data_IF_131412359832
#
_entry.id   IF_131412359832
#
_cell.length_a   1.000
_cell.length_b   1.000
_cell.length_c   1.000
_cell.angle_alpha   90.00
_cell.angle_beta   90.00
_cell.angle_gamma   90.00
#
_symmetry.space_group_name_H-M   'P 1'
#
loop_
_entity.id
_entity.type
_entity.pdbx_description
1 polymer ?
#
# COMPACT_ATOMS: atom_id res chain seq x y z
N UNK A 1 -0.64 -55.40 72.72
CA UNK A 1 -1.00 -55.05 73.73
C UNK A 1 -1.39 -53.10 74.23
N UNK A 2 -2.61 -52.41 74.32
CA UNK A 2 -2.47 -51.46 74.27
C UNK A 2 -1.55 -50.13 74.00
N UNK A 3 -2.23 -49.43 73.10
CA UNK A 3 -2.27 -47.82 73.38
C UNK A 3 -2.56 -47.10 74.73
N UNK A 4 -2.04 -46.12 75.21
CA UNK A 4 -3.14 -44.85 74.71
C UNK A 4 -1.86 -43.24 74.38
N UNK A 5 -2.83 -42.74 73.67
CA UNK A 5 -3.63 -41.17 73.58
C UNK A 5 -3.18 -40.48 74.70
N UNK A 6 -3.44 -39.63 73.90
CA UNK A 6 -3.53 -37.77 74.19
C UNK A 6 -2.34 -37.62 75.00
N UNK A 7 -1.92 -36.24 74.71
CA UNK A 7 -2.59 -34.61 75.45
C UNK A 7 -2.08 -33.61 74.56
N UNK A 8 -2.59 -32.48 74.14
CA UNK A 8 -2.84 -31.22 73.20
C UNK A 8 -1.56 -30.13 74.07
N UNK A 9 -0.99 -29.67 73.22
CA UNK A 9 -0.44 -28.14 74.04
C UNK A 9 -0.86 -27.18 72.96
N UNK A 10 -1.56 -26.42 73.13
CA UNK A 10 -1.77 -24.75 72.53
C UNK A 10 -0.99 -23.93 73.22
N UNK A 11 0.19 -23.52 72.59
CA UNK A 11 0.62 -21.46 73.26
C UNK A 11 0.54 -20.91 71.70
N UNK A 12 0.22 -19.86 71.65
CA UNK A 12 0.02 -19.05 70.53
C UNK A 12 1.11 -18.19 70.63
N UNK A 13 1.80 -17.54 69.81
CA UNK A 13 2.47 -16.03 70.02
C UNK A 13 2.15 -15.25 68.37
N UNK A 14 0.80 -14.53 68.45
CA UNK A 14 0.59 -13.73 67.17
C UNK A 14 1.84 -12.70 67.00
N UNK A 15 2.37 -12.65 65.95
CA UNK A 15 3.37 -11.27 65.46
C UNK A 15 2.23 -10.74 63.90
N UNK A 16 1.01 -9.81 64.80
CA UNK A 16 0.33 -9.22 63.50
C UNK A 16 1.28 -7.87 63.00
N UNK A 17 1.80 -8.58 61.31
CA UNK A 17 1.82 -6.80 60.69
C UNK A 17 1.35 -7.31 58.87
N UNK A 18 0.49 -6.62 58.63
CA UNK A 18 0.74 -5.77 57.64
C UNK A 18 -0.25 -6.83 55.88
N UNK A 19 -1.13 -6.66 55.60
CA UNK A 19 -1.22 -6.71 53.92
C UNK A 19 -1.02 -5.82 53.53
N UNK A 20 -0.08 -6.10 52.43
CA UNK A 20 -0.52 -5.32 51.04
C UNK A 20 -0.93 -6.96 49.81
N UNK A 21 -1.77 -7.08 49.56
CA UNK A 21 -1.94 -7.69 48.09
C UNK A 21 -1.29 -7.21 46.50
N UNK A 22 -0.47 -7.80 46.33
CA UNK A 22 -0.05 -7.80 44.77
C UNK A 22 -0.33 -8.85 43.94
N UNK A 23 -1.50 -8.97 43.29
CA UNK A 23 -2.48 -9.83 41.85
C UNK A 23 -0.30 -9.09 41.18
N UNK A 24 0.68 -9.80 41.06
CA UNK A 24 1.11 -9.58 39.81
C UNK A 24 0.75 -10.60 38.63
N UNK A 25 -0.43 -9.54 37.87
CA UNK A 25 -0.39 -10.04 36.47
C UNK A 25 0.94 -10.36 35.56
N UNK A 26 0.76 -11.45 35.37
CA UNK A 26 1.74 -12.41 34.66
C UNK A 26 1.94 -11.81 33.05
N UNK A 27 2.58 -10.61 33.44
CA UNK A 27 2.70 -10.15 31.92
C UNK A 27 2.80 -10.83 31.02
N UNK A 28 2.27 -11.71 30.16
CA UNK A 28 2.16 -12.45 28.61
C UNK A 28 2.92 -11.38 27.92
N UNK A 29 4.38 -11.76 27.66
CA UNK A 29 5.38 -11.45 26.94
C UNK A 29 4.88 -11.64 25.37
N UNK A 30 4.14 -10.86 24.89
CA UNK A 30 3.37 -10.38 23.87
C UNK A 30 4.63 -10.00 23.05
N UNK A 31 5.13 -10.80 22.01
CA UNK A 31 6.46 -10.64 21.02
C UNK A 31 5.67 -8.99 20.51
N UNK A 32 7.28 -8.33 20.78
CA UNK A 32 6.81 -7.28 20.04
C UNK A 32 6.98 -6.66 18.29
N UNK A 33 6.19 -6.19 17.86
CA UNK A 33 5.56 -5.66 16.96
C UNK A 33 7.17 -6.61 15.22
N UNK A 34 6.85 -7.06 14.58
CA UNK A 34 7.78 -7.57 13.68
C UNK A 34 8.42 -6.85 12.99
N UNK A 35 9.76 -6.79 13.18
CA UNK A 35 10.87 -6.03 12.56
C UNK A 35 11.03 -5.89 11.32
N UNK A 36 10.38 -6.70 10.12
CA UNK A 36 10.18 -6.69 9.65
C UNK A 36 9.26 -5.47 8.63
N UNK A 37 9.86 -4.73 7.67
CA UNK A 37 9.24 -3.44 7.49
C UNK A 37 9.49 -3.15 5.74
N UNK A 38 8.93 -2.65 5.05
CA UNK A 38 8.84 -2.78 3.69
C UNK A 38 8.71 -1.58 3.17
N UNK A 39 9.28 -1.17 2.03
CA UNK A 39 9.28 -0.02 1.38
C UNK A 39 7.75 1.03 1.10
N UNK A 40 6.93 0.11 0.92
CA UNK A 40 5.71 0.86 0.90
C UNK A 40 5.00 1.61 1.86
N UNK A 41 5.41 0.90 3.15
CA UNK A 41 5.13 1.92 4.51
C UNK A 41 6.66 2.97 4.71
N UNK A 42 7.67 2.47 4.61
CA UNK A 42 8.50 2.96 5.12
C UNK A 42 9.54 4.35 4.08
N UNK A 43 9.86 5.19 4.64
CA UNK A 43 10.37 6.22 4.02
C UNK A 43 12.05 5.86 3.47
N UNK A 44 12.47 6.33 2.54
CA UNK A 44 14.16 6.04 2.37
C UNK A 44 15.09 6.21 3.21
N UNK A 45 15.70 5.76 3.86
CA UNK A 45 17.20 5.71 4.54
C UNK A 45 17.58 7.16 3.92
N UNK A 46 18.12 8.28 4.92
CA UNK A 46 18.49 9.08 4.74
C UNK A 46 19.10 9.37 3.32
N UNK A 47 19.14 10.44 2.90
CA UNK A 47 20.39 10.90 1.32
C UNK A 47 21.97 10.75 2.20
N UNK A 48 22.85 10.27 1.60
CA UNK A 48 24.37 10.41 1.81
C UNK A 48 24.20 12.01 1.82
N UNK A 49 24.98 13.19 2.32
CA UNK A 49 25.22 14.35 2.05
C UNK A 49 25.54 14.98 0.91
N UNK A 50 24.78 15.34 0.41
CA UNK A 50 25.60 16.40 -1.40
C UNK A 50 26.65 16.57 -1.10
N UNK A 51 27.39 16.21 -2.14
CA UNK A 51 29.05 16.97 -2.69
C UNK A 51 28.70 18.01 -3.05
N UNK A 52 29.27 19.37 -2.67
CA UNK A 52 29.03 20.64 -3.13
C UNK A 52 28.95 21.19 -4.49
N UNK A 53 27.43 21.51 -4.67
CA UNK A 53 26.97 22.01 -6.03
C UNK A 53 27.66 23.49 -5.98
N UNK A 54 28.16 24.06 -5.11
CA UNK A 54 28.65 25.46 -5.43
C UNK A 54 29.89 25.76 -6.47
N UNK A 55 30.35 24.28 -7.20
CA UNK A 55 31.35 24.86 -7.48
C UNK A 55 30.86 24.65 -9.29
N UNK A 56 29.20 24.43 -9.72
CA UNK A 56 29.37 24.23 -10.71
C UNK A 56 28.51 25.38 -11.02
N UNK A 57 28.03 26.37 -10.35
CA UNK A 57 27.13 27.80 -10.79
C UNK A 57 28.05 28.98 -11.20
N UNK A 58 29.28 28.80 -10.78
CA UNK A 58 30.48 29.96 -11.03
C UNK A 58 30.85 30.09 -12.38
N UNK A 59 30.24 29.48 -13.39
CA UNK A 59 30.79 29.77 -15.01
C UNK A 59 29.79 30.02 -15.66
N UNK A 60 28.40 30.60 -15.48
CA UNK A 60 28.01 31.19 -16.57
C UNK A 60 27.06 32.43 -16.44
N UNK A 61 27.55 32.98 -14.94
CA UNK A 61 26.90 34.78 -14.93
C UNK A 61 27.49 35.90 -15.06
N UNK A 62 28.45 35.90 -16.96
CA UNK A 62 29.22 37.12 -16.72
C UNK A 62 29.20 37.12 -18.58
N UNK A 63 27.64 37.54 -18.92
CA UNK A 63 27.61 38.45 -20.08
C UNK A 63 26.14 39.41 -19.85
N UNK A 64 26.43 40.75 -19.74
CA UNK A 64 25.70 41.54 -20.14
C UNK A 64 24.33 42.04 -18.88
N UNK A 65 24.64 43.51 -18.69
CA UNK A 65 23.87 44.77 -18.59
C UNK A 65 23.78 44.97 -19.89
N UNK A 66 22.29 45.87 -20.20
CA UNK A 66 22.03 47.30 -20.17
C UNK A 66 20.68 47.69 -20.57
N UNK A 67 20.43 48.60 -20.10
CA UNK A 67 18.49 49.61 -19.98
C UNK A 67 19.27 51.18 -20.27
N UNK A 68 18.33 51.69 -21.35
CA UNK A 68 17.18 52.69 -20.73
C UNK A 68 15.87 52.91 -20.85
N UNK A 69 14.77 53.06 -20.60
CA UNK A 69 14.16 54.42 -19.77
C UNK A 69 13.43 55.03 -20.67
N UNK A 70 12.18 55.76 -20.36
CA UNK A 70 11.33 56.70 -20.40
C UNK A 70 10.25 56.65 -21.50
N UNK A 71 8.65 57.45 -21.27
CA UNK A 71 8.07 57.57 -20.65
C UNK A 71 7.06 58.11 -20.93
N UNK A 72 5.71 58.56 -20.33
CA UNK A 72 4.60 58.55 -21.01
C UNK A 72 3.86 60.16 -20.18
N UNK A 73 2.79 60.83 -20.51
CA UNK A 73 1.41 60.78 -20.56
C UNK A 73 0.38 61.18 -21.11
N UNK A 74 -0.63 60.81 -20.86
CA UNK A 74 -2.10 61.20 -21.18
C UNK A 74 -2.62 62.58 -21.72
N UNK A 75 -3.37 62.13 -22.37
CA UNK A 75 -4.72 63.42 -22.68
C UNK A 75 -5.75 63.45 -23.30
N UNK A 76 -7.03 63.18 -22.88
CA UNK A 76 -8.43 63.17 -23.94
C UNK A 76 -9.19 65.05 -24.74
N UNK A 77 -10.25 65.14 -24.67
CA UNK A 77 -11.24 64.62 -24.68
C UNK A 77 -12.13 64.68 -25.78
N UNK A 78 -13.80 64.18 -25.60
CA UNK A 78 -14.93 63.52 -25.71
C UNK A 78 -15.72 63.91 -27.64
N UNK A 79 -16.53 63.09 -27.61
CA UNK A 79 -17.67 62.96 -28.51
C UNK A 79 -18.50 64.41 -29.52
N UNK A 80 -19.51 63.74 -29.89
CA UNK A 80 -20.31 62.83 -30.37
C UNK A 80 -21.09 62.58 -31.26
N UNK A 81 -22.30 61.29 -31.43
CA UNK A 81 -23.21 60.98 -32.15
C UNK A 81 -23.48 60.30 -33.57
N UNK A 82 -23.72 58.82 -33.05
CA UNK A 82 -24.35 57.92 -33.84
C UNK A 82 -24.59 58.20 -35.16
N UNK A 83 -24.52 56.70 -36.12
CA UNK A 83 -25.98 55.98 -36.89
C UNK A 83 -25.42 54.81 -36.54
N UNK A 84 -26.42 53.32 -36.80
CA UNK A 84 -26.32 52.30 -36.86
C UNK A 84 -25.96 50.86 -37.72
N UNK A 85 -25.72 50.01 -37.62
CA UNK A 85 -25.68 48.73 -38.54
C UNK A 85 -24.59 48.51 -39.23
N UNK A 86 -24.67 47.11 -39.60
CA UNK A 86 -25.05 46.04 -38.84
C UNK A 86 -23.93 44.57 -39.12
N UNK A 87 -24.21 43.90 -38.18
CA UNK A 87 -23.86 42.63 -37.65
C UNK A 87 -22.78 41.61 -39.31
N UNK A 88 -21.86 41.25 -39.06
CA UNK A 88 -21.02 40.52 -39.89
C UNK A 88 -21.03 39.38 -39.37
N UNK A 89 -21.65 38.40 -40.03
CA UNK A 89 -21.29 36.87 -39.76
C UNK A 89 -20.31 36.43 -39.13
N UNK A 90 -20.74 35.77 -37.75
CA UNK A 90 -19.87 34.58 -36.95
C UNK A 90 -19.49 33.66 -38.14
N UNK A 91 -18.28 33.36 -38.04
CA UNK A 91 -17.32 32.74 -38.65
C UNK A 91 -17.95 31.10 -38.27
N UNK A 92 -18.14 30.01 -38.75
CA UNK A 92 -18.57 28.71 -38.19
C UNK A 92 -16.98 28.11 -38.11
N UNK A 93 -17.19 28.17 -36.46
CA UNK A 93 -15.91 27.18 -36.06
C UNK A 93 -15.85 26.05 -36.28
N UNK A 94 -15.30 25.66 -37.36
CA UNK A 94 -15.47 23.80 -37.57
C UNK A 94 -14.69 23.29 -36.22
N UNK A 95 -15.58 22.25 -35.59
CA UNK A 95 -15.30 21.65 -34.05
C UNK A 95 -14.21 20.88 -35.04
N UNK A 96 -12.79 20.98 -34.18
CA UNK A 96 -11.57 20.49 -34.18
C UNK A 96 -11.90 19.13 -33.69
N UNK A 97 -11.47 17.93 -34.23
CA UNK A 97 -11.91 16.45 -34.24
C UNK A 97 -11.07 16.20 -32.97
N UNK A 98 -11.64 15.86 -31.73
CA UNK A 98 -10.88 15.43 -30.44
C UNK A 98 -9.70 14.61 -30.74
N UNK A 99 -8.87 14.58 -30.74
CA UNK A 99 -7.89 13.06 -31.10
C UNK A 99 -8.13 11.83 -30.72
N UNK A 100 -8.79 10.64 -31.18
CA UNK A 100 -9.21 9.58 -30.85
C UNK A 100 -7.91 9.13 -29.73
N UNK A 101 -8.29 9.41 -28.63
CA UNK A 101 -7.47 8.31 -27.49
C UNK A 101 -7.39 7.12 -27.71
N UNK A 102 -6.01 6.74 -28.22
CA UNK A 102 -4.78 5.48 -28.37
C UNK A 102 -5.92 4.77 -27.04
N UNK A 103 -6.83 3.66 -27.33
CA UNK A 103 -6.75 2.56 -26.43
C UNK A 103 -5.53 2.24 -25.51
N UNK A 104 -5.53 1.93 -24.54
CA UNK A 104 -4.70 1.53 -23.51
C UNK A 104 -4.31 -0.01 -24.32
N UNK A 105 -3.27 -0.46 -24.64
CA UNK A 105 -2.94 -1.53 -25.01
C UNK A 105 -3.87 -2.92 -23.90
N UNK A 106 -4.67 -3.45 -23.88
CA UNK A 106 -5.04 -4.68 -23.51
C UNK A 106 -3.99 -5.62 -22.98
N UNK A 107 -4.17 -6.00 -21.74
CA UNK A 107 -3.19 -6.47 -21.03
C UNK A 107 -3.53 -8.33 -21.94
N UNK A 108 -2.74 -8.56 -22.59
CA UNK A 108 -2.77 -9.66 -23.62
C UNK A 108 -2.60 -11.21 -22.85
N UNK A 109 -2.69 -11.45 -21.27
CA UNK A 109 -2.17 -12.67 -21.00
C UNK A 109 -0.65 -13.12 -20.46
N UNK A 110 0.59 -12.56 -21.70
CA UNK A 110 1.38 -12.83 -21.41
C UNK A 110 1.86 -12.71 -20.30
N UNK A 111 2.86 -13.48 -19.38
CA UNK A 111 3.31 -13.25 -18.07
C UNK A 111 5.30 -13.05 -19.20
N UNK A 112 5.51 -11.90 -18.41
CA UNK A 112 7.28 -11.83 -18.72
C UNK A 112 8.18 -12.23 -17.38
N UNK A 113 9.01 -12.97 -17.91
CA UNK A 113 9.41 -13.38 -16.73
C UNK A 113 10.71 -12.60 -15.93
N UNK A 114 10.40 -12.70 -14.08
CA UNK A 114 11.08 -11.88 -13.57
C UNK A 114 12.57 -11.63 -14.29
N UNK A 115 13.10 -10.42 -13.37
CA UNK A 115 14.59 -10.11 -13.88
C UNK A 115 14.99 -9.33 -12.38
N UNK A 116 13.99 -9.37 -11.42
CA UNK A 116 14.46 -8.53 -10.04
C UNK A 116 15.88 -8.94 -9.69
N UNK A 117 16.09 -8.18 -9.13
CA UNK A 117 17.50 -8.21 -8.15
C UNK A 117 16.69 -7.60 -6.81
N UNK A 118 18.24 -8.28 -5.61
CA UNK A 118 17.23 -7.61 -4.11
C UNK A 118 18.13 -7.03 -3.82
N UNK A 119 18.56 -5.88 -2.99
CA UNK A 119 19.38 -5.95 -2.23
C UNK A 119 19.87 -6.65 -1.06
N UNK A 120 18.82 -7.05 -0.53
CA UNK A 120 19.30 -7.94 0.74
C UNK A 120 18.52 -9.49 0.29
N UNK A 121 19.03 -10.61 -0.48
CA UNK A 121 18.16 -11.63 -0.75
C UNK A 121 18.07 -12.18 0.37
N UNK A 122 17.38 -13.09 0.71
CA UNK A 122 16.95 -14.45 1.73
C UNK A 122 17.26 -15.34 0.87
N UNK A 123 17.92 -16.39 1.13
CA UNK A 123 17.75 -17.59 0.87
C UNK A 123 16.54 -19.03 1.18
N UNK A 124 15.58 -18.95 0.28
CA UNK A 124 14.58 -19.56 0.45
C UNK A 124 14.42 -21.40 0.07
N UNK A 125 16.22 -21.79 -0.66
CA UNK A 125 16.25 -22.90 -0.93
C UNK A 125 15.29 -23.07 -1.97
N UNK A 126 14.30 -24.81 -1.94
CA UNK A 126 13.72 -25.08 -2.89
C UNK A 126 12.26 -24.21 -3.03
N UNK A 127 12.20 -24.02 -2.21
CA UNK A 127 11.16 -22.85 -1.78
C UNK A 127 11.01 -21.58 -2.23
N UNK A 128 12.19 -20.98 -3.10
CA UNK A 128 12.69 -19.89 -3.36
C UNK A 128 10.94 -19.35 -4.07
N UNK A 129 10.86 -18.07 -3.79
CA UNK A 129 9.91 -17.33 -4.89
C UNK A 129 9.86 -17.45 -6.44
N UNK A 130 11.45 -17.01 -6.65
CA UNK A 130 11.96 -17.68 -8.49
C UNK A 130 11.31 -18.31 -9.10
N UNK A 131 11.42 -19.45 -8.18
CA UNK A 131 10.61 -21.03 -8.83
C UNK A 131 8.64 -20.29 -9.31
N UNK A 132 8.64 -19.32 -9.03
CA UNK A 132 6.93 -19.12 -9.50
C UNK A 132 7.35 -18.12 -10.35
N UNK A 133 6.16 -18.31 -11.65
CA UNK A 133 6.02 -17.85 -12.87
C UNK A 133 5.99 -16.03 -12.28
N UNK A 134 4.69 -15.93 -11.78
CA UNK A 134 4.18 -14.47 -11.95
C UNK A 134 4.85 -13.53 -10.60
N UNK A 135 5.54 -12.90 -10.91
CA UNK A 135 6.41 -11.81 -10.26
C UNK A 135 5.44 -10.22 -10.51
N UNK A 136 5.41 -9.56 -9.36
CA UNK A 136 4.57 -8.55 -9.10
C UNK A 136 5.17 -7.25 -8.17
N UNK A 137 5.01 -5.91 -7.87
CA UNK A 137 5.56 -4.98 -7.24
C UNK A 137 4.08 -4.62 -6.21
N UNK A 138 4.31 -4.30 -5.21
CA UNK A 138 3.52 -2.65 -4.81
C UNK A 138 4.07 -1.40 -4.11
N UNK A 139 3.37 -0.75 -4.20
CA UNK A 139 3.94 0.64 -4.32
C UNK A 139 3.12 1.54 -3.91
N UNK A 140 3.49 2.72 -3.46
CA UNK A 140 2.80 3.50 -2.57
C UNK A 140 3.33 5.44 -3.02
N UNK A 141 3.45 6.39 -2.59
CA UNK A 141 4.05 7.80 -2.77
C UNK A 141 5.60 7.35 -2.34
N UNK A 142 5.87 6.51 -1.12
CA UNK A 142 7.32 6.39 -1.10
C UNK A 142 8.10 5.87 -2.72
N UNK A 143 7.95 5.26 -3.42
CA UNK A 143 8.77 4.91 -4.37
C UNK A 143 8.58 5.85 -5.66
N UNK A 144 8.06 7.09 -5.68
CA UNK A 144 8.24 8.59 -5.97
C UNK A 144 7.82 8.38 -7.52
N UNK A 145 8.71 8.80 -8.38
CA UNK A 145 8.75 8.44 -10.14
C UNK A 145 8.73 7.17 -10.17
N UNK A 146 8.13 6.37 -10.94
CA UNK A 146 8.26 4.82 -11.55
C UNK A 146 8.22 4.87 -12.97
N UNK A 147 9.39 4.53 -13.24
CA UNK A 147 9.25 3.60 -15.04
C UNK A 147 8.45 2.34 -15.03
N UNK A 148 6.97 2.87 -15.49
CA UNK A 148 6.27 1.81 -15.85
C UNK A 148 6.63 0.44 -16.48
N UNK A 149 6.83 0.84 -17.97
CA UNK A 149 7.42 0.03 -19.33
C UNK A 149 8.73 -0.48 -18.47
N UNK A 150 10.03 0.38 -18.19
CA UNK A 150 10.22 -0.18 -17.53
C UNK A 150 10.24 -1.28 -16.41
N UNK A 151 10.05 -1.66 -15.36
CA UNK A 151 9.35 -2.41 -14.32
C UNK A 151 8.91 -3.49 -15.06
N UNK A 152 7.68 -3.74 -16.07
CA UNK A 152 6.75 -4.69 -16.82
C UNK A 152 7.91 -5.70 -17.85
N UNK A 153 9.11 -4.81 -18.16
CA UNK A 153 9.94 -5.34 -19.30
C UNK A 153 11.28 -5.98 -18.11
N UNK A 154 11.20 -5.66 -16.78
CA UNK A 154 11.88 -6.83 -15.60
C UNK A 154 11.39 -7.92 -14.73
N UNK A 155 9.65 -7.93 -15.16
CA UNK A 155 8.59 -8.99 -15.42
C UNK A 155 8.02 -8.41 -14.16
N UNK A 156 7.51 -7.37 -13.92
CA UNK A 156 6.73 -6.59 -13.32
C UNK A 156 4.90 -7.71 -13.57
N UNK A 157 4.00 -8.16 -13.56
CA UNK A 157 3.11 -8.47 -14.48
C UNK A 157 1.81 -7.96 -13.50
N UNK A 158 1.89 -7.94 -12.42
CA UNK A 158 0.63 -7.30 -11.64
C UNK A 158 1.33 -5.84 -10.99
N UNK A 159 1.00 -5.26 -10.56
CA UNK A 159 0.96 -4.11 -9.31
C UNK A 159 -0.13 -3.85 -8.27
N UNK A 160 -0.14 -3.96 -6.81
CA UNK A 160 -1.18 -3.52 -5.69
C UNK A 160 -0.19 -1.81 -5.68
N UNK A 161 -1.10 -0.98 -6.18
CA UNK A 161 -1.01 0.76 -5.59
C UNK A 161 -1.99 1.05 -4.93
N UNK A 162 -1.16 1.87 -3.59
CA UNK A 162 -1.23 2.56 -2.44
C UNK A 162 -2.83 3.55 -2.78
N UNK A 163 -4.31 3.18 -2.39
CA UNK A 163 -4.87 4.02 -3.03
C UNK A 163 -5.35 5.28 -2.04
N UNK A 164 -5.65 4.51 -0.62
CA UNK A 164 -5.88 5.28 0.60
C UNK A 164 -5.49 4.84 2.13
N UNK A 165 -5.77 5.60 3.02
CA UNK A 165 -5.31 5.48 4.24
C UNK A 165 -6.00 6.15 5.27
N UNK A 166 -6.86 5.27 6.32
CA UNK A 166 -7.69 5.82 6.92
C UNK A 166 -9.19 6.39 5.93
N UNK A 167 -9.83 7.40 6.60
CA UNK A 167 -11.13 7.93 5.75
C UNK A 167 -11.47 8.84 5.30
N UNK A 168 -9.91 9.52 4.93
CA UNK A 168 -9.59 10.98 4.41
C UNK A 168 -8.27 11.29 3.71
N UNK A 169 -7.81 10.35 3.63
CA UNK A 169 -6.01 10.28 2.81
C UNK A 169 -6.53 9.79 1.65
N UNK A 170 -5.86 10.20 0.91
CA UNK A 170 -5.34 9.59 -0.88
C UNK A 170 -4.00 9.57 -0.93
N UNK A 171 -3.55 8.50 -1.43
CA UNK A 171 -1.92 8.36 -1.77
C UNK A 171 -1.70 9.49 -3.05
N UNK A 172 -0.63 10.41 -2.47
CA UNK A 172 -1.20 11.40 -3.78
C UNK A 172 -0.42 10.91 -5.28
N UNK A 173 0.36 9.63 -5.12
CA UNK A 173 0.83 9.34 -6.21
C UNK A 173 -0.50 8.24 -7.00
N UNK A 174 -1.00 7.55 -6.37
CA UNK A 174 -2.19 6.81 -6.63
C UNK A 174 -2.98 6.94 -7.67
N UNK A 175 -3.59 7.97 -8.36
CA UNK A 175 -4.12 7.77 -9.73
C UNK A 175 -2.82 8.13 -11.08
N UNK A 176 -1.54 8.58 -10.65
CA UNK A 176 -0.50 8.47 -11.69
C UNK A 176 -0.15 7.46 -12.09
N UNK A 177 0.21 6.63 -10.50
CA UNK A 177 0.45 5.29 -10.75
C UNK A 177 -0.45 4.31 -11.52
N UNK A 178 -1.57 4.41 -10.94
CA UNK A 178 -2.78 3.65 -11.47
C UNK A 178 -3.01 3.43 -13.18
N UNK A 179 -2.98 5.12 -13.57
CA UNK A 179 -2.42 5.03 -14.99
C UNK A 179 -1.50 4.82 -15.43
N UNK A 180 -0.36 5.02 -15.02
CA UNK A 180 1.07 4.36 -15.42
C UNK A 180 1.14 2.75 -15.93
N UNK A 181 0.79 2.56 -14.43
CA UNK A 181 1.00 0.87 -14.19
C UNK A 181 -0.15 0.32 -15.73
N UNK A 182 -1.19 0.62 -15.52
CA UNK A 182 -2.16 0.38 -16.69
C UNK A 182 -2.00 0.22 -18.22
N UNK A 183 -1.37 1.75 -18.50
CA UNK A 183 -0.57 1.85 -19.86
C UNK A 183 0.72 1.34 -20.23
N UNK A 184 1.30 0.51 -19.40
CA UNK A 184 2.65 -0.38 -19.20
C UNK A 184 2.02 -1.54 -19.28
N UNK A 185 0.64 -2.09 -19.13
CA UNK A 185 -0.17 -3.41 -19.40
C UNK A 185 0.42 -4.01 -18.50
N UNK A 186 0.55 -3.74 -16.98
CA UNK A 186 0.41 -4.76 -15.56
C UNK A 186 -1.04 -4.98 -15.58
N UNK A 187 -1.65 -6.25 -14.69
CA UNK A 187 -2.36 -6.07 -14.15
C UNK A 187 -2.41 -5.11 -12.40
N UNK A 188 -3.16 -4.41 -12.12
CA UNK A 188 -3.23 -3.59 -11.27
C UNK A 188 -4.35 -4.02 -10.18
N UNK A 189 -3.75 -3.08 -9.25
CA UNK A 189 -5.28 -3.49 -7.87
C UNK A 189 -5.02 -2.15 -7.23
N UNK A 190 -5.67 -2.00 -6.27
CA UNK A 190 -5.77 -1.07 -5.02
C UNK A 190 -5.72 -1.34 -3.80
N UNK A 191 -4.95 -1.26 -2.75
CA UNK A 191 -4.90 -1.29 -1.56
C UNK A 191 -5.06 -0.12 -0.66
N UNK A 192 -5.95 -0.57 0.45
CA UNK A 192 -6.36 0.48 1.53
C UNK A 192 -5.90 -0.22 2.88
N UNK A 193 -4.70 0.76 3.41
CA UNK A 193 -4.04 0.59 4.44
C UNK A 193 -4.75 1.50 5.83
N UNK A 194 -5.34 0.32 6.29
CA UNK A 194 -6.16 0.26 7.36
C UNK A 194 -6.27 1.12 8.51
N UNK A 195 -7.13 2.32 9.20
CA UNK A 195 -6.93 2.62 10.56
C UNK A 195 -8.14 2.39 11.50
N UNK A 196 -7.05 1.87 12.74
CA UNK A 196 -8.02 0.89 13.24
C UNK A 196 -9.22 1.69 14.31
N UNK A 197 -9.10 3.18 14.63
CA UNK A 197 -9.69 4.10 15.09
C UNK A 197 -10.70 4.69 14.44
N UNK A 198 -10.86 4.55 13.33
CA UNK A 198 -11.93 5.23 12.12
C UNK A 198 -12.71 4.24 12.01
N UNK A 199 -13.90 4.83 11.53
CA UNK A 199 -15.01 3.76 11.21
C UNK A 199 -14.91 2.78 9.86
N UNK A 200 -15.37 1.24 10.04
CA UNK A 200 -14.71 0.81 8.92
C UNK A 200 -15.19 1.07 7.53
N UNK A 201 -16.92 1.68 7.83
CA UNK A 201 -17.49 2.04 6.72
C UNK A 201 -17.27 3.14 6.01
N UNK A 202 -16.62 4.32 6.64
CA UNK A 202 -16.12 5.18 5.92
C UNK A 202 -14.92 5.31 5.22
N UNK A 203 -13.87 4.09 5.77
CA UNK A 203 -13.21 3.86 5.26
C UNK A 203 -13.33 3.23 4.09
N UNK A 204 -13.91 2.25 3.68
CA UNK A 204 -14.74 1.84 2.79
C UNK A 204 -15.40 2.76 1.84
N UNK A 205 -16.29 3.60 2.37
CA UNK A 205 -16.79 4.57 1.16
C UNK A 205 -15.65 5.09 0.56
N UNK A 206 -14.88 5.90 1.50
CA UNK A 206 -13.37 6.91 1.15
C UNK A 206 -12.38 5.54 0.04
N UNK A 207 -12.61 4.48 0.41
CA UNK A 207 -12.06 3.60 -1.27
C UNK A 207 -12.41 3.38 -2.48
N UNK A 208 -13.95 3.26 -1.96
CA UNK A 208 -14.89 3.48 -3.31
C UNK A 208 -14.51 4.68 -3.84
N UNK A 209 -14.55 5.95 -3.59
CA UNK A 209 -14.97 6.90 -3.75
C UNK A 209 -13.40 7.55 -4.82
N UNK A 210 -12.64 6.66 -4.40
CA UNK A 210 -10.84 7.36 -4.94
C UNK A 210 -10.59 6.32 -5.95
N UNK A 211 -10.89 5.08 -5.78
CA UNK A 211 -10.56 3.89 -6.83
C UNK A 211 -11.84 3.58 -7.56
N UNK A 212 -11.21 3.42 -8.96
CA UNK A 212 -12.30 3.14 -10.38
C UNK A 212 -12.34 1.89 -10.59
N UNK A 213 -13.77 1.24 -10.35
CA UNK A 213 -14.18 0.23 -10.97
C UNK A 213 -14.11 0.23 -12.02
N UNK A 214 -12.80 -0.93 -12.96
CA UNK A 214 -12.65 -0.90 -14.69
C UNK A 214 -12.17 -2.43 -14.54
N UNK A 215 -12.94 -2.97 -15.58
CA UNK A 215 -12.86 -4.29 -16.38
C UNK A 215 -11.09 -4.56 -15.85
N UNK A 216 -11.24 -6.14 -15.30
CA UNK A 216 -9.98 -6.84 -15.54
C UNK A 216 -8.86 -6.06 -14.22
N UNK A 217 -9.34 -5.14 -13.56
CA UNK A 217 -8.18 -4.81 -12.36
C UNK A 217 -8.48 -6.05 -11.25
N UNK A 218 -7.56 -5.99 -10.68
CA UNK A 218 -7.78 -7.36 -9.41
C UNK A 218 -8.36 -6.56 -8.14
N UNK A 219 -8.95 -7.88 -8.04
CA UNK A 219 -9.78 -7.37 -6.63
C UNK A 219 -9.04 -6.34 -5.61
N UNK A 220 -9.70 -5.85 -4.78
CA UNK A 220 -9.63 -4.40 -3.87
C UNK A 220 -8.20 -5.36 -2.66
N UNK A 221 -7.73 -4.67 -1.88
CA UNK A 221 -6.63 -5.25 -1.44
C UNK A 221 -7.13 -4.12 0.28
N UNK A 222 -7.21 -5.22 1.35
CA UNK A 222 -7.46 -4.58 2.85
C UNK A 222 -5.83 -4.58 3.57
N UNK A 223 -4.94 -3.52 3.75
CA UNK A 223 -4.04 -3.60 4.15
C UNK A 223 -4.15 -3.77 5.78
N UNK A 224 -4.22 -4.97 6.59
CA UNK A 224 -4.28 -4.93 7.85
C UNK A 224 -2.90 -5.08 8.79
N UNK A 225 -1.98 -4.52 9.41
CA UNK A 225 -1.21 -3.87 10.09
C UNK A 225 -1.23 -3.52 11.33
N UNK A 226 -0.61 -3.46 12.27
CA UNK A 226 -0.31 -2.22 13.45
C UNK A 226 0.63 -1.59 12.89
N UNK A 227 -0.24 -0.22 12.77
CA UNK A 227 0.27 0.73 12.58
C UNK A 227 0.85 1.40 13.67
N UNK A 228 2.22 1.91 13.48
CA UNK A 228 3.02 2.49 14.06
C UNK A 228 3.20 3.77 14.28
N UNK A 229 2.83 4.63 13.14
CA UNK A 229 3.21 5.87 12.96
C UNK A 229 1.64 6.12 12.77
N UNK A 230 0.25 5.43 13.20
CA UNK A 230 -1.19 5.82 13.40
C UNK A 230 -1.22 6.68 15.04
N UNK A 231 -1.72 7.31 15.40
CA UNK A 231 -2.04 8.41 16.18
C UNK A 231 -2.94 7.78 17.22
N UNK A 232 -3.65 6.73 16.26
CA UNK A 232 -4.13 5.42 17.18
C UNK A 232 -3.13 4.80 18.46
N UNK A 233 -3.42 4.81 19.15
CA UNK A 233 -2.65 3.81 20.37
C UNK A 233 -3.16 3.10 20.81
N UNK A 234 -4.25 2.97 20.81
CA UNK A 234 -5.61 1.78 21.14
C UNK A 234 -5.19 0.40 20.35
N UNK A 235 -4.94 -0.57 21.20
CA UNK A 235 -5.39 -2.01 20.79
C UNK A 235 -6.98 -2.36 20.68
N UNK A 236 -7.13 -2.97 19.86
CA UNK A 236 -8.51 -3.55 19.99
C UNK A 236 -8.32 -5.06 20.76
N UNK A 237 -9.60 -5.33 20.59
CA UNK A 237 -9.64 -7.12 21.16
C UNK A 237 -9.80 -7.47 19.36
N UNK A 238 -9.34 -8.85 19.17
CA UNK A 238 -8.96 -9.98 17.83
C UNK A 238 -10.69 -9.59 17.51
N UNK A 239 -11.60 -10.26 18.21
CA UNK A 239 -12.61 -10.15 17.66
C UNK A 239 -13.56 -8.63 17.14
N UNK A 240 -12.75 -7.34 17.45
CA UNK A 240 -13.42 -6.20 17.14
C UNK A 240 -12.37 -5.99 15.66
N UNK A 241 -11.08 -6.11 15.76
CA UNK A 241 -10.22 -6.05 14.62
C UNK A 241 -10.92 -6.79 13.11
N UNK A 242 -11.73 -8.23 13.23
CA UNK A 242 -12.00 -9.42 12.37
C UNK A 242 -13.99 -8.36 12.14
N UNK A 243 -13.75 -7.85 13.26
CA UNK A 243 -15.68 -7.01 12.85
C UNK A 243 -15.54 -5.65 12.05
N UNK A 244 -14.38 -5.13 12.07
CA UNK A 244 -13.96 -3.87 11.13
C UNK A 244 -13.41 -4.72 9.99
N UNK A 245 -12.90 -5.06 9.81
CA UNK A 245 -12.32 -5.63 8.70
C UNK A 245 -13.71 -6.38 7.69
N UNK A 246 -14.48 -7.22 8.56
CA UNK A 246 -15.74 -7.73 7.65
C UNK A 246 -16.45 -6.71 7.34
N UNK A 247 -16.95 -5.77 7.99
CA UNK A 247 -17.64 -4.38 7.40
C UNK A 247 -16.92 -3.55 6.49
N UNK A 248 -15.61 -3.93 6.25
CA UNK A 248 -15.21 -3.26 5.60
C UNK A 248 -15.27 -4.08 4.04
N UNK A 249 -15.08 -5.42 4.49
CA UNK A 249 -14.25 -5.87 3.14
C UNK A 249 -16.06 -6.22 2.16
N UNK A 250 -17.05 -6.73 2.96
CA UNK A 250 -18.20 -6.65 2.41
C UNK A 250 -18.90 -5.37 1.92
N UNK A 251 -18.35 -3.96 2.40
CA UNK A 251 -18.57 -3.12 1.33
C UNK A 251 -18.13 -2.94 -0.51
N UNK A 252 -16.95 -3.89 0.12
CA UNK A 252 -16.18 -3.49 -1.58
C UNK A 252 -16.25 -4.69 -2.24
N UNK A 253 -16.65 -5.64 -1.46
CA UNK A 253 -16.82 -7.26 -2.29
C UNK A 253 -18.78 -6.86 -3.12
N UNK A 254 -19.42 -5.71 -2.54
CA UNK A 254 -20.74 -5.49 -2.85
C UNK A 254 -20.56 -4.24 -3.75
N UNK A 255 -19.30 -3.53 -3.76
CA UNK A 255 -18.99 -2.83 -5.02
C UNK A 255 -18.52 -2.85 -6.30
N UNK A 256 -17.25 -3.72 -5.81
CA UNK A 256 -16.46 -4.40 -7.39
C UNK A 256 -16.98 -5.26 -7.87
N UNK A 257 -17.64 -6.35 -6.97
CA UNK A 257 -18.13 -7.68 -7.36
C UNK A 257 -16.73 -8.48 -6.83
N UNK A 258 -16.07 -8.24 -6.50
CA UNK A 258 -14.62 -8.99 -5.87
C UNK A 258 -14.46 -8.82 -4.73
N UNK A 259 -14.16 -10.41 -4.39
CA UNK A 259 -13.87 -10.84 -2.73
C UNK A 259 -12.37 -10.15 -2.57
N UNK A 260 -12.34 -9.23 -1.82
CA UNK A 260 -11.46 -8.80 -1.02
C UNK A 260 -10.32 -9.22 -0.87
N UNK A 261 -9.30 -8.96 -0.96
CA UNK A 261 -7.42 -9.85 -0.82
C UNK A 261 -7.13 -9.40 0.51
N UNK A 262 -6.82 -10.17 1.94
CA UNK A 262 -6.18 -9.41 2.80
C UNK A 262 -4.72 -9.54 2.50
N UNK A 263 -4.38 -8.47 3.04
CA UNK A 263 -2.94 -8.16 3.29
C UNK A 263 -2.71 -8.34 4.79
N UNK A 264 -1.74 -8.65 5.28
CA UNK A 264 -1.15 -8.74 6.49
C UNK A 264 0.47 -9.30 7.08
N UNK A 265 1.18 -8.73 8.31
CA UNK A 265 2.31 -9.11 8.23
C UNK A 265 2.19 -10.47 9.19
N UNK A 266 3.25 -11.23 10.11
CA UNK A 266 2.96 -12.17 10.31
C UNK A 266 2.50 -11.87 12.13
N UNK A 267 2.99 -10.75 12.55
CA UNK A 267 2.76 -10.32 14.01
C UNK A 267 0.73 -10.45 14.08
N UNK A 268 0.24 -9.63 13.17
CA UNK A 268 -0.91 -8.84 13.40
C UNK A 268 -1.94 -10.17 12.60
N UNK A 269 -1.19 -11.00 12.00
CA UNK A 269 -1.86 -12.63 11.47
C UNK A 269 -1.86 -13.81 12.73
N UNK A 270 -1.05 -13.30 13.40
CA UNK A 270 -0.87 -14.63 14.71
C UNK A 270 -1.78 -14.29 15.83
N UNK A 271 -2.15 -12.44 15.85
CA UNK A 271 -2.65 -12.33 17.27
C UNK A 271 -4.30 -12.24 16.53
N UNK A 272 -4.13 -12.35 15.79
CA UNK A 272 -5.62 -11.57 14.95
C UNK A 272 -6.59 -12.10 13.81
N UNK A 273 -5.83 -13.19 13.31
CA UNK A 273 -6.52 -13.88 12.17
C UNK A 273 -6.00 -15.37 11.58
N UNK A 274 -5.45 -15.24 13.13
CA UNK A 274 -4.78 -17.04 13.07
C UNK A 274 -6.45 -17.69 13.01
N UNK A 275 -6.54 -19.14 12.02
CA UNK A 275 -7.54 -19.82 12.01
C UNK A 275 -9.35 -19.01 11.32
N UNK A 276 -9.20 -17.80 11.35
CA UNK A 276 -10.39 -16.77 10.61
C UNK A 276 -10.00 -16.32 9.10
N UNK A 277 -11.13 -16.01 8.45
CA UNK A 277 -11.31 -15.92 7.76
C UNK A 277 -10.78 -16.67 6.09
N UNK A 278 -11.00 -17.79 6.25
CA UNK A 278 -10.96 -19.04 5.40
C UNK A 278 -10.99 -18.96 3.92
N UNK A 279 -12.28 -18.03 3.88
CA UNK A 279 -12.99 -17.96 2.50
C UNK A 279 -12.32 -16.92 1.23
N UNK A 280 -11.34 -16.07 2.07
CA UNK A 280 -10.66 -15.00 1.73
C UNK A 280 -9.47 -15.62 1.12
N UNK A 281 -9.03 -14.80 -0.28
CA UNK A 281 -7.66 -14.43 -0.56
C UNK A 281 -6.78 -13.87 0.71
N UNK A 282 -5.49 -14.33 0.44
CA UNK A 282 -4.08 -13.91 1.09
C UNK A 282 -2.79 -13.30 0.72
N UNK A 283 -2.61 -11.96 0.80
CA UNK A 283 -1.66 -11.87 0.54
C UNK A 283 -0.62 -11.44 1.83
N UNK A 284 0.11 -12.32 2.01
CA UNK A 284 1.08 -12.53 3.24
C UNK A 284 2.55 -11.82 3.08
N UNK A 285 3.20 -10.94 3.79
CA UNK A 285 4.07 -10.61 4.24
C UNK A 285 5.14 -11.94 4.59
N UNK A 286 6.15 -11.91 3.98
CA UNK A 286 7.00 -12.76 4.88
C UNK A 286 8.31 -12.95 4.23
N UNK A 287 9.49 -11.97 4.87
CA UNK A 287 10.47 -11.61 3.95
C UNK A 287 11.70 -12.27 4.56
N UNK A 288 11.53 -12.68 5.60
CA UNK A 288 12.84 -13.85 6.60
C UNK A 288 12.49 -15.23 6.29
N UNK A 289 11.66 -15.91 5.66
CA UNK A 289 11.31 -16.98 6.12
C UNK A 289 10.47 -17.36 4.60
N UNK A 290 9.61 -18.56 4.30
CA UNK A 290 9.01 -19.05 3.66
C UNK A 290 7.31 -18.95 3.96
N UNK A 291 6.61 -18.71 3.76
CA UNK A 291 5.03 -18.53 4.46
C UNK A 291 4.55 -19.75 4.59
N UNK A 292 4.68 -21.09 4.41
CA UNK A 292 4.52 -22.27 5.00
C UNK A 292 4.60 -22.40 6.35
N UNK A 293 6.58 -21.88 6.82
CA UNK A 293 7.09 -21.42 8.01
C UNK A 293 6.18 -20.83 8.67
N UNK A 294 6.21 -19.44 8.49
CA UNK A 294 5.39 -18.40 8.92
C UNK A 294 4.08 -18.37 9.42
N UNK A 295 3.20 -19.25 8.85
CA UNK A 295 1.87 -19.13 8.52
C UNK A 295 1.46 -20.39 8.10
N UNK A 296 1.75 -21.38 9.22
CA UNK A 296 1.93 -22.77 9.16
C UNK A 296 -0.09 -23.29 8.55
N UNK A 297 -0.35 -23.75 7.28
CA UNK A 297 -1.54 -23.95 7.16
C UNK A 297 -2.28 -22.75 6.80
N UNK A 298 -1.90 -22.30 6.57
CA UNK A 298 -2.44 -20.81 5.31
C UNK A 298 -2.29 -21.18 4.36
N UNK A 299 -3.49 -20.68 3.61
CA UNK A 299 -3.85 -20.78 1.85
C UNK A 299 -3.49 -19.16 1.64
N UNK A 300 -2.74 -18.85 0.73
CA UNK A 300 -2.39 -17.61 0.22
C UNK A 300 -2.27 -17.74 -1.41
N UNK A 301 -2.57 -16.32 -1.89
CA UNK A 301 -2.78 -15.86 -3.20
C UNK A 301 -1.40 -15.39 -3.74
N UNK A 302 -0.85 -14.44 -2.74
CA UNK A 302 0.00 -13.38 -2.73
C UNK A 302 1.32 -13.55 -1.81
N UNK A 303 2.16 -13.43 -2.20
CA UNK A 303 3.59 -13.72 -1.07
C UNK A 303 4.37 -12.08 -1.30
N UNK A 304 4.41 -11.34 -0.25
CA UNK A 304 5.33 -10.15 -0.33
C UNK A 304 6.92 -10.41 0.15
N UNK A 305 7.76 -10.92 -0.55
CA UNK A 305 8.79 -11.95 -0.15
C UNK A 305 10.15 -11.34 0.24
N UNK A 306 10.06 -9.74 0.09
CA UNK A 306 11.24 -8.61 -0.07
C UNK A 306 10.54 -7.63 -0.05
N UNK A 307 11.44 -6.73 0.90
CA UNK A 307 10.97 -4.97 0.93
C UNK A 307 12.27 -4.23 -0.01
N UNK A 308 12.99 -5.08 -0.40
CA UNK A 308 14.53 -4.49 -0.54
C UNK A 308 14.68 -4.72 -2.36
N UNK A 309 13.88 -4.90 -3.01
CA UNK A 309 13.69 -5.32 -4.19
C UNK A 309 14.59 -4.53 -5.08
N UNK A 310 15.23 -4.45 -6.39
CA UNK A 310 15.73 -3.45 -7.45
C UNK A 310 15.12 -3.79 -8.90
N UNK A 311 14.41 -3.10 -9.50
CA UNK A 311 14.19 -3.16 -10.86
C UNK A 311 14.23 -2.16 -11.57
N UNK A 312 15.48 -1.38 -11.17
CA UNK A 312 15.62 -0.64 -12.50
C UNK A 312 14.55 0.59 -12.96
N UNK A 313 13.67 0.38 -12.42
CA UNK A 313 12.13 0.76 -12.74
C UNK A 313 11.85 2.28 -11.75
N UNK A 314 12.65 2.24 -10.39
CA UNK A 314 12.55 3.04 -9.33
C UNK A 314 13.99 3.70 -8.68
N UNK A 315 13.85 4.84 -8.16
CA UNK A 315 14.98 5.37 -7.75
C UNK A 315 15.45 4.74 -6.64
N UNK A 316 14.68 3.89 -6.01
CA UNK A 316 14.80 3.04 -4.69
C UNK A 316 14.48 1.76 -4.70
N UNK A 317 14.46 1.35 -2.73
CA UNK A 317 13.86 -0.38 -2.99
C UNK A 317 12.00 -0.28 -3.23
N UNK A 318 11.77 -1.11 -3.90
CA UNK A 318 10.79 -1.92 -4.33
C UNK A 318 10.09 -3.00 -3.37
N UNK A 319 8.54 -3.14 -3.06
CA UNK A 319 8.68 -4.50 -2.57
C UNK A 319 8.52 -5.30 -4.03
N UNK A 320 8.61 -6.68 -3.50
CA UNK A 320 8.44 -7.46 -4.33
C UNK A 320 7.66 -8.54 -4.03
N UNK A 321 6.77 -9.50 -5.18
CA UNK A 321 5.79 -10.51 -4.52
C UNK A 321 5.74 -11.23 -5.69
N UNK A 322 4.87 -12.57 -5.56
CA UNK A 322 5.01 -13.62 -6.23
C UNK A 322 3.47 -13.89 -6.31
N UNK A 323 2.85 -14.02 -7.16
CA UNK A 323 1.57 -15.03 -7.27
C UNK A 323 1.94 -16.40 -6.95
N UNK A 324 0.57 -17.18 -6.13
CA UNK A 324 0.97 -18.83 -5.83
C UNK A 324 0.31 -19.59 -6.65
N UNK A 325 1.30 -19.93 -7.91
CA UNK A 325 0.56 -20.73 -8.97
C UNK A 325 1.68 -20.30 -10.23
N UNK A 326 1.16 -21.43 -11.50
CA UNK A 326 1.50 -21.04 -12.94
C UNK A 326 1.03 -20.55 -13.32
N UNK A 327 1.23 -19.69 -14.47
CA UNK A 327 0.84 -19.17 -15.36
C UNK A 327 -0.44 -19.19 -16.00
N UNK A 328 -0.77 -20.25 -15.81
CA UNK A 328 -2.31 -20.81 -16.06
C UNK A 328 -3.56 -20.87 -14.93
N UNK A 329 -2.33 -20.97 -14.06
CA UNK A 329 -3.27 -20.90 -12.59
C UNK A 329 -4.00 -19.13 -12.54
N UNK A 330 -2.53 -18.61 -12.54
CA UNK A 330 -2.53 -16.93 -12.97
C UNK A 330 -3.92 -16.43 -13.97
N UNK A 331 -4.18 -16.76 -14.83
CA UNK A 331 -4.94 -16.47 -16.23
C UNK A 331 -6.28 -16.89 -15.54
N UNK A 332 -6.39 -18.15 -15.10
CA UNK A 332 -8.12 -18.69 -14.09
C UNK A 332 -7.94 -17.73 -13.29
N UNK A 333 -7.28 -17.41 -12.80
CA UNK A 333 -7.65 -16.36 -11.06
C UNK A 333 -8.01 -15.22 -11.94
N UNK A 334 -7.21 -14.60 -12.82
CA UNK A 334 -7.87 -13.33 -13.45
C UNK A 334 -8.95 -13.10 -14.17
N UNK A 335 -9.40 -14.61 -14.47
CA UNK A 335 -11.09 -14.77 -14.78
C UNK A 335 -12.22 -14.83 -14.35
N UNK A 336 -11.84 -15.49 -12.76
CA UNK A 336 -12.77 -15.95 -11.80
C UNK A 336 -12.93 -14.68 -11.11
N UNK A 337 -12.17 -13.93 -11.44
CA UNK A 337 -12.22 -12.22 -10.35
C UNK A 337 -11.94 -10.83 -11.17
N UNK A 338 -12.46 -11.20 -12.58
CA UNK A 338 -13.14 -10.00 -13.20
C UNK A 338 -14.02 -9.35 -13.10
N UNK A 339 -13.92 -8.36 -11.80
CA UNK A 339 -14.94 -7.44 -11.47
C UNK A 339 -15.50 -6.31 -12.26
#
# INVERSE_FOLDING_TARGET
>A
MRSPSVVLALIACLALSGCTSRSGIDVLQVPGPSAETTSSVAGMPRPVPPADVEAIIRQEETVAMVVPESAEPLGAPVEPAALVAPAKPAAAMIPQARPRARSAPSFDGTVTRHRFRDAKPINFGSASPSRLAVHGVDVSRWQGEIDWPRLRSQGANFAYIKATDGGDHLDPMFRKNWRGAGEAGLRRGAYHFFYWCRVASEQADWFIRNVPKVPGALPPVIDVEYNAESRCKRRLSPERYREKMQVFMDKLEAHYGQRPVIYTPPDFYRDNLKGHFRGYPFWLRSVAAHPSKVYPGREWVFWQYSGSGLSHGVRGQIDLNVFHGSEREWRRWLGDNAG
#
